data_IF_799502161467
#
_entry.id   IF_799502161467
#
_cell.length_a   1.000
_cell.length_b   1.000
_cell.length_c   1.000
_cell.angle_alpha   90.00
_cell.angle_beta   90.00
_cell.angle_gamma   90.00
#
_symmetry.space_group_name_H-M   'P 1'
#
loop_
_entity.id
_entity.type
_entity.pdbx_description
1 polymer ?
#
# COMPACT_ATOMS: atom_id res chain seq x y z
N UNK A 1 -35.22 -4.36 19.15
CA UNK A 1 -33.98 -3.97 19.62
C UNK A 1 -33.21 -5.40 20.68
N UNK A 2 -34.26 -6.13 21.11
CA UNK A 2 -34.48 -6.78 22.48
C UNK A 2 -33.46 -8.18 22.84
N UNK A 3 -32.95 -8.56 20.87
CA UNK A 3 -32.19 -9.65 21.06
C UNK A 3 -30.30 -9.04 20.69
N UNK A 4 -30.53 -7.98 20.54
CA UNK A 4 -29.00 -7.23 20.55
C UNK A 4 -28.53 -7.22 22.44
N UNK A 5 -29.53 -6.93 22.84
CA UNK A 5 -29.41 -6.79 23.96
C UNK A 5 -29.09 -7.92 25.42
N UNK A 6 -30.19 -9.05 24.14
CA UNK A 6 -29.43 -10.47 25.01
C UNK A 6 -28.32 -10.90 25.15
N UNK A 7 -28.10 -10.58 23.53
CA UNK A 7 -26.26 -11.52 23.30
C UNK A 7 -25.36 -10.35 23.89
N UNK A 8 -25.43 -9.21 24.24
CA UNK A 8 -24.42 -8.60 24.43
C UNK A 8 -24.15 -8.47 26.19
N UNK A 9 -25.44 -9.43 26.98
CA UNK A 9 -25.09 -9.70 28.41
C UNK A 9 -25.18 -11.22 28.39
N UNK A 10 -25.22 -11.88 27.25
CA UNK A 10 -24.41 -13.34 27.17
C UNK A 10 -23.24 -13.44 27.38
N UNK A 11 -22.79 -12.19 26.67
CA UNK A 11 -20.84 -11.92 26.48
C UNK A 11 -20.83 -11.49 27.55
N UNK A 12 -21.49 -11.01 28.73
CA UNK A 12 -20.82 -9.95 29.83
C UNK A 12 -20.24 -11.03 30.91
N UNK A 13 -19.44 -10.70 30.80
CA UNK A 13 -18.20 -11.60 32.15
C UNK A 13 -19.30 -10.73 33.38
N UNK A 14 -19.94 -12.05 34.64
CA UNK A 14 -20.30 -11.79 35.79
C UNK A 14 -19.31 -11.06 36.63
N UNK A 15 -19.71 -9.71 36.96
CA UNK A 15 -18.70 -9.15 37.69
C UNK A 15 -17.68 -8.10 36.85
N UNK A 16 -17.85 -7.82 35.41
CA UNK A 16 -17.49 -7.24 34.71
C UNK A 16 -18.22 -5.77 34.43
N UNK A 17 -17.86 -4.88 33.74
CA UNK A 17 -18.70 -3.65 33.49
C UNK A 17 -19.26 -3.91 32.22
N UNK A 18 -21.22 -3.41 31.65
CA UNK A 18 -21.78 -3.95 30.65
C UNK A 18 -21.06 -3.55 29.21
N UNK A 19 -20.40 -2.47 29.41
CA UNK A 19 -19.21 -1.72 28.31
C UNK A 19 -18.34 -3.10 27.45
N UNK A 20 -18.26 -4.03 28.78
CA UNK A 20 -17.19 -4.67 27.95
C UNK A 20 -17.66 -6.55 26.66
N UNK A 21 -19.18 -6.67 27.20
CA UNK A 21 -19.79 -7.38 26.46
C UNK A 21 -19.97 -6.42 25.06
N UNK A 22 -20.23 -5.10 24.93
CA UNK A 22 -20.16 -4.64 23.43
C UNK A 22 -18.67 -4.51 22.86
N UNK A 23 -18.16 -4.60 23.94
CA UNK A 23 -16.29 -4.75 23.15
C UNK A 23 -16.03 -6.08 23.02
N UNK A 24 -16.40 -7.31 23.29
CA UNK A 24 -16.11 -8.32 23.13
C UNK A 24 -16.91 -8.35 21.58
N UNK A 25 -18.16 -8.20 21.30
CA UNK A 25 -19.21 -8.15 20.37
C UNK A 25 -18.66 -7.39 18.98
N UNK A 26 -18.06 -6.05 19.24
CA UNK A 26 -17.19 -5.57 18.37
C UNK A 26 -15.86 -6.41 17.40
N UNK A 27 -15.38 -6.61 18.72
CA UNK A 27 -14.13 -7.37 18.04
C UNK A 27 -14.36 -8.81 17.47
N UNK A 28 -15.24 -9.26 17.84
CA UNK A 28 -15.75 -10.56 17.20
C UNK A 28 -16.43 -10.06 16.09
N UNK A 29 -16.92 -9.11 15.96
CA UNK A 29 -17.87 -8.59 14.88
C UNK A 29 -16.33 -8.35 13.15
N UNK A 30 -15.33 -7.76 13.94
CA UNK A 30 -14.00 -7.05 13.38
C UNK A 30 -13.68 -8.75 13.10
N UNK A 31 -13.28 -9.58 13.91
CA UNK A 31 -12.63 -11.16 13.35
C UNK A 31 -14.00 -11.76 12.37
N UNK A 32 -14.91 -11.78 12.58
CA UNK A 32 -15.73 -12.34 11.21
C UNK A 32 -15.69 -11.66 9.77
N UNK A 33 -15.68 -10.36 9.89
CA UNK A 33 -15.33 -9.26 8.79
C UNK A 33 -13.81 -9.85 8.06
N UNK A 34 -12.87 -9.84 9.11
CA UNK A 34 -11.75 -10.14 8.61
C UNK A 34 -11.78 -11.56 8.18
N UNK A 35 -12.28 -12.06 8.51
CA UNK A 35 -12.55 -13.88 7.93
C UNK A 35 -12.80 -13.72 6.78
N UNK A 36 -13.98 -12.94 6.52
CA UNK A 36 -14.50 -13.03 5.25
C UNK A 36 -13.43 -12.23 4.41
N UNK A 37 -13.06 -11.30 4.22
CA UNK A 37 -11.78 -10.21 4.00
C UNK A 37 -10.56 -11.23 3.28
N UNK A 38 -10.47 -12.16 4.45
CA UNK A 38 -9.14 -12.58 4.30
C UNK A 38 -8.90 -13.31 2.90
N UNK A 39 -9.97 -14.10 2.46
CA UNK A 39 -9.82 -14.59 0.76
C UNK A 39 -9.47 -13.65 0.02
N UNK A 40 -10.03 -12.30 0.20
CA UNK A 40 -10.21 -11.68 -0.88
C UNK A 40 -8.87 -10.50 -0.38
N UNK A 41 -8.39 -10.42 0.35
CA UNK A 41 -7.20 -9.81 1.09
C UNK A 41 -5.87 -10.96 0.59
N UNK A 42 -6.22 -12.07 0.87
CA UNK A 42 -4.96 -13.24 -0.08
C UNK A 42 -5.25 -13.14 -1.35
N UNK A 43 -6.41 -13.38 -2.55
CA UNK A 43 -6.37 -13.64 -3.57
C UNK A 43 -6.81 -12.18 -4.39
N UNK A 44 -7.19 -11.42 -3.91
CA UNK A 44 -7.44 -10.23 -4.59
C UNK A 44 -6.22 -9.39 -4.27
N UNK A 45 -5.27 -9.25 -3.13
CA UNK A 45 -3.88 -8.40 -3.49
C UNK A 45 -3.17 -8.52 -3.78
N UNK A 46 -2.94 -10.13 -4.38
CA UNK A 46 -1.81 -11.09 -4.75
C UNK A 46 -2.18 -10.32 -6.29
N UNK A 47 -3.34 -10.91 -6.80
CA UNK A 47 -3.90 -10.77 -8.23
C UNK A 47 -3.23 -9.10 -8.61
N UNK A 48 -3.74 -8.03 -8.29
CA UNK A 48 -3.82 -7.01 -8.09
C UNK A 48 -2.19 -6.35 -8.20
N UNK A 49 -1.31 -6.84 -7.24
CA UNK A 49 -0.03 -7.01 -7.34
C UNK A 49 0.58 -7.16 -8.66
N UNK A 50 0.13 -8.39 -9.18
CA UNK A 50 0.52 -9.50 -10.12
C UNK A 50 0.33 -8.29 -11.66
N UNK A 51 -1.02 -7.95 -11.54
CA UNK A 51 -1.39 -7.03 -12.40
C UNK A 51 -0.69 -5.61 -12.31
N UNK A 52 -0.44 -5.01 -11.12
CA UNK A 52 0.47 -3.90 -11.48
C UNK A 52 2.13 -3.99 -11.45
N UNK A 53 2.54 -5.57 -11.22
CA UNK A 53 3.83 -6.10 -12.00
C UNK A 53 4.20 -5.79 -13.89
N UNK A 54 3.29 -6.27 -14.23
CA UNK A 54 2.96 -5.89 -15.63
C UNK A 54 2.57 -4.75 -16.23
N UNK A 55 2.20 -4.39 -15.19
CA UNK A 55 2.03 -2.55 -15.65
C UNK A 55 2.91 -1.70 -15.60
N UNK A 56 3.93 -2.11 -14.47
CA UNK A 56 5.08 -1.20 -14.25
C UNK A 56 6.48 -1.67 -15.48
N UNK A 57 6.20 -2.92 -15.79
CA UNK A 57 7.51 -3.46 -16.89
C UNK A 57 7.06 -2.99 -17.95
N UNK A 58 5.85 -2.54 -18.70
CA UNK A 58 5.52 -2.12 -19.25
C UNK A 58 6.13 -0.38 -19.37
N UNK A 59 5.31 0.32 -18.24
CA UNK A 59 5.88 1.81 -18.28
C UNK A 59 7.29 1.99 -17.96
N UNK A 60 8.34 1.25 -17.62
CA UNK A 60 9.61 1.12 -17.91
C UNK A 60 10.38 0.57 -19.10
N UNK A 61 9.78 -0.07 -19.77
CA UNK A 61 9.56 -0.10 -21.13
C UNK A 61 9.33 0.91 -22.08
N UNK A 62 8.52 2.14 -21.60
CA UNK A 62 8.25 2.75 -22.70
C UNK A 62 9.55 4.14 -22.07
N UNK A 63 9.69 4.16 -21.01
CA UNK A 63 10.67 5.33 -20.23
C UNK A 63 11.96 4.97 -21.17
N UNK A 64 12.23 3.77 -21.21
CA UNK A 64 13.47 3.48 -21.83
C UNK A 64 13.73 3.37 -23.39
N UNK A 65 12.44 3.44 -23.81
CA UNK A 65 12.53 4.00 -25.65
C UNK A 65 12.86 5.36 -25.25
N UNK A 66 11.71 5.83 -24.51
CA UNK A 66 11.84 7.20 -24.76
C UNK A 66 13.21 8.22 -24.37
N UNK A 67 14.02 7.29 -23.17
CA UNK A 67 14.88 7.92 -22.74
C UNK A 67 16.13 7.89 -24.04
N UNK A 68 15.85 6.37 -25.12
CA UNK A 68 16.95 6.50 -25.79
C UNK A 68 16.66 7.09 -26.75
N UNK A 69 15.25 7.60 -27.51
CA UNK A 69 14.99 8.28 -28.20
C UNK A 69 15.72 9.97 -28.12
N UNK A 70 15.51 10.67 -26.70
CA UNK A 70 15.85 11.70 -25.78
C UNK A 70 17.75 11.56 -25.99
N UNK A 71 18.21 10.18 -25.35
CA UNK A 71 19.99 10.26 -25.68
C UNK A 71 20.36 10.87 -27.00
N UNK A 72 20.00 9.98 -27.92
CA UNK A 72 20.32 10.40 -29.49
C UNK A 72 20.85 11.78 -29.82
N UNK A 73 19.73 13.01 -29.20
CA UNK A 73 20.17 14.54 -29.46
C UNK A 73 20.49 15.04 -28.12
N UNK A 74 20.86 13.98 -27.24
CA UNK A 74 21.69 14.62 -25.80
C UNK A 74 23.26 14.50 -26.55
N UNK A 75 23.55 13.09 -26.49
CA UNK A 75 25.19 12.99 -26.94
C UNK A 75 25.40 13.66 -27.66
N UNK A 76 24.62 13.71 -29.08
CA UNK A 76 25.26 14.93 -30.08
C UNK A 76 25.50 16.00 -29.72
N UNK A 77 24.87 16.05 -29.11
CA UNK A 77 24.90 17.88 -27.78
C UNK A 77 26.05 18.12 -26.94
N UNK A 78 26.24 16.87 -26.87
CA UNK A 78 27.52 17.06 -25.08
C UNK A 78 28.53 17.25 -25.97
N UNK A 79 29.29 18.36 -25.55
CA UNK A 79 30.43 18.81 -25.41
C UNK A 79 31.62 18.02 -24.46
N UNK A 80 32.33 17.00 -24.61
CA UNK A 80 33.08 16.58 -23.85
C UNK A 80 32.82 17.49 -22.98
N UNK A 81 32.76 16.89 -21.46
CA UNK A 81 33.23 17.53 -20.23
C UNK A 81 34.87 17.64 -19.78
N UNK A 82 35.65 18.35 -19.45
CA UNK A 82 36.84 18.29 -18.98
C UNK A 82 36.39 17.26 -17.76
N UNK A 83 37.14 16.63 -17.12
CA UNK A 83 37.38 15.58 -16.35
C UNK A 83 38.07 16.83 -15.28
N UNK A 84 36.82 17.32 -14.32
CA UNK A 84 37.40 18.66 -13.59
C UNK A 84 35.97 18.95 -12.67
N UNK A 85 34.75 19.04 -13.18
CA UNK A 85 33.58 19.29 -12.66
C UNK A 85 33.00 18.71 -11.72
N UNK A 86 33.39 17.90 -10.92
CA UNK A 86 32.93 17.51 -9.73
C UNK A 86 32.30 18.22 -8.45
N UNK A 87 31.02 17.90 -8.68
CA UNK A 87 30.29 18.68 -7.50
C UNK A 87 30.43 19.87 -7.25
N UNK A 88 29.70 21.18 -7.18
CA UNK A 88 29.59 22.12 -6.86
C UNK A 88 28.75 22.70 -5.41
N UNK A 89 29.09 22.30 -4.52
CA UNK A 89 28.76 22.47 -3.30
C UNK A 89 27.42 23.66 -3.23
N UNK A 90 26.52 23.18 -2.38
CA UNK A 90 24.85 24.86 -2.63
C UNK A 90 25.51 25.15 -1.55
N UNK A 91 25.39 26.88 -1.36
CA UNK A 91 25.56 27.60 -0.55
C UNK A 91 24.70 27.47 1.12
N UNK A 92 25.37 27.33 1.71
CA UNK A 92 24.51 26.97 3.14
C UNK A 92 24.61 28.59 3.73
N UNK A 93 23.48 28.54 3.68
CA UNK A 93 22.88 29.98 4.60
C UNK A 93 22.80 29.88 5.77
#
# INVERSE_FOLDING_TARGET
MDGVRNIVASLSIPGMPEWTGLLLLLLGLLCAAAFLLMPFSVFGVKARLEALEVQLDEIQAELREIALRLQEPALARRPAAPPGDEWAEPPSL
#
